data_IF_603732847559
#
_entry.id   IF_603732847559
#
_cell.length_a   1.000
_cell.length_b   1.000
_cell.length_c   1.000
_cell.angle_alpha   90.00
_cell.angle_beta   90.00
_cell.angle_gamma   90.00
#
_symmetry.space_group_name_H-M   'P 1'
#
loop_
_entity.id
_entity.type
_entity.pdbx_description
1 polymer ?
2 polymer ?
3 water ?
#
# COMPACT_ATOMS: atom_id res chain seq x y z
N UNK A 8 8.27 -18.00 -21.16
CA UNK A 8 8.67 -16.61 -21.54
C UNK A 8 8.38 -16.33 -23.01
N UNK A 9 7.11 -16.23 -23.40
CA UNK A 9 6.17 -15.35 -22.71
C UNK A 9 5.06 -15.91 -21.81
N UNK A 10 5.34 -17.00 -21.11
CA UNK A 10 4.56 -17.32 -19.93
C UNK A 10 4.87 -16.20 -18.91
N UNK A 11 6.17 -15.87 -18.81
CA UNK A 11 6.69 -14.80 -17.98
C UNK A 11 6.02 -13.48 -18.27
N UNK A 12 6.03 -13.07 -19.54
CA UNK A 12 5.45 -11.80 -19.94
C UNK A 12 3.96 -11.73 -19.62
N UNK A 13 3.26 -12.85 -19.69
CA UNK A 13 1.84 -12.87 -19.38
C UNK A 13 1.65 -12.88 -17.87
N UNK A 14 2.56 -13.55 -17.17
CA UNK A 14 2.48 -13.63 -15.71
C UNK A 14 2.75 -12.27 -15.09
N UNK A 15 3.58 -11.45 -15.73
CA UNK A 15 3.91 -10.16 -15.19
C UNK A 15 2.75 -9.18 -15.34
N UNK A 16 2.04 -9.23 -16.48
CA UNK A 16 0.92 -8.30 -16.73
C UNK A 16 -0.19 -8.61 -15.73
N UNK A 17 -0.31 -9.87 -15.36
CA UNK A 17 -1.34 -10.31 -14.42
C UNK A 17 -1.02 -9.98 -13.00
N UNK A 18 0.25 -10.17 -12.62
CA UNK A 18 0.79 -9.72 -11.33
C UNK A 18 0.54 -8.21 -11.17
N UNK A 19 0.84 -7.45 -12.21
CA UNK A 19 0.64 -6.00 -12.21
C UNK A 19 -0.81 -5.59 -12.06
N UNK A 20 -1.71 -6.33 -12.73
CA UNK A 20 -3.16 -6.04 -12.65
C UNK A 20 -3.74 -6.22 -11.25
N UNK A 21 -3.35 -7.33 -10.63
CA UNK A 21 -3.61 -7.67 -9.24
C UNK A 21 -3.08 -6.62 -8.32
N UNK A 22 -1.84 -6.18 -8.58
CA UNK A 22 -1.22 -5.13 -7.74
C UNK A 22 -2.07 -3.88 -7.83
N UNK A 23 -2.46 -3.47 -9.05
CA UNK A 23 -3.17 -2.17 -9.22
C UNK A 23 -4.55 -2.19 -8.54
N UNK A 24 -5.25 -3.32 -8.71
CA UNK A 24 -6.51 -3.61 -8.03
C UNK A 24 -6.32 -3.56 -6.49
N UNK A 25 -5.45 -4.41 -5.93
CA UNK A 25 -5.13 -4.40 -4.48
C UNK A 25 -4.88 -3.01 -3.95
N UNK A 26 -4.00 -2.23 -4.56
CA UNK A 26 -3.77 -0.86 -4.07
C UNK A 26 -4.98 0.02 -4.24
N UNK A 27 -5.79 -0.26 -5.26
CA UNK A 27 -6.94 0.60 -5.51
C UNK A 27 -7.99 0.48 -4.40
N UNK A 28 -8.21 -0.75 -3.95
CA UNK A 28 -9.09 -1.02 -2.83
C UNK A 28 -8.47 -0.76 -1.42
N UNK A 29 -7.14 -0.83 -1.27
CA UNK A 29 -6.46 -0.33 -0.07
C UNK A 29 -6.61 1.21 0.03
N UNK A 30 -6.24 1.90 -1.04
CA UNK A 30 -6.38 3.36 -1.14
C UNK A 30 -7.82 3.85 -1.28
N UNK A 31 -8.80 2.94 -1.38
CA UNK A 31 -10.22 3.37 -1.47
C UNK A 31 -10.87 3.63 -0.11
N UNK A 32 -10.96 2.60 0.74
CA UNK A 32 -11.58 2.67 2.09
C UNK A 32 -11.11 3.87 2.94
N UNK A 33 -9.85 4.27 2.72
CA UNK A 33 -9.28 5.55 3.18
C UNK A 33 -10.16 6.77 2.87
N UNK A 34 -10.74 6.82 1.67
CA UNK A 34 -11.71 7.85 1.25
C UNK A 34 -12.84 8.19 2.23
N UNK A 35 -13.28 7.21 3.03
CA UNK A 35 -14.24 7.50 4.09
C UNK A 35 -13.54 7.68 5.47
N UNK A 36 -13.09 8.91 5.67
CA UNK A 36 -12.18 9.25 6.75
C UNK A 36 -13.00 9.76 7.92
N UNK A 37 -12.62 9.37 9.12
CA UNK A 37 -13.30 9.79 10.31
C UNK A 37 -13.03 11.26 10.61
N UNK A 38 -12.19 11.89 9.81
CA UNK A 38 -12.07 13.33 9.89
C UNK A 38 -13.38 14.04 9.48
N UNK A 39 -14.24 13.33 8.73
CA UNK A 39 -15.48 13.94 8.23
C UNK A 39 -16.63 13.79 9.20
N UNK A 40 -16.40 13.17 10.36
CA UNK A 40 -17.49 12.99 11.31
C UNK A 40 -17.68 14.25 12.10
N UNK A 41 -18.82 14.33 12.79
CA UNK A 41 -19.05 15.43 13.71
C UNK A 41 -18.33 15.22 15.03
N UNK A 42 -17.23 15.97 15.22
CA UNK A 42 -16.51 16.00 16.48
C UNK A 42 -16.87 17.16 17.41
N UNK A 43 -17.85 18.00 17.01
CA UNK A 43 -18.23 19.21 17.75
C UNK A 43 -18.70 19.04 19.16
N UNK A 44 -19.14 17.84 19.54
CA UNK A 44 -19.51 17.52 20.94
C UNK A 44 -18.31 17.55 21.88
N UNK A 45 -17.11 17.64 21.29
CA UNK A 45 -15.89 17.86 22.06
C UNK A 45 -15.86 19.29 22.54
N UNK A 46 -16.43 20.19 21.76
CA UNK A 46 -16.30 21.60 22.02
C UNK A 46 -17.63 22.23 22.44
N UNK B 6 15.18 -17.95 -39.09
CA UNK B 6 16.52 -17.47 -38.65
C UNK B 6 16.57 -17.11 -37.15
N UNK B 7 17.67 -17.50 -36.50
CA UNK B 7 17.86 -17.39 -35.05
C UNK B 7 18.03 -15.93 -34.61
N UNK B 8 18.55 -15.07 -35.50
CA UNK B 8 18.71 -13.65 -35.20
C UNK B 8 17.35 -12.94 -35.10
N UNK B 9 16.55 -12.98 -36.17
CA UNK B 9 15.24 -12.30 -36.19
C UNK B 9 14.40 -12.72 -35.00
N UNK B 10 14.50 -14.02 -34.67
CA UNK B 10 13.74 -14.65 -33.59
C UNK B 10 14.08 -14.03 -32.23
N UNK B 11 15.37 -13.82 -32.03
CA UNK B 11 15.94 -13.33 -30.78
C UNK B 11 15.70 -11.88 -30.56
N UNK B 12 15.89 -11.12 -31.63
CA UNK B 12 15.62 -9.70 -31.64
C UNK B 12 14.14 -9.45 -31.37
N UNK B 13 13.27 -10.25 -31.95
CA UNK B 13 11.84 -10.06 -31.70
C UNK B 13 11.49 -10.36 -30.22
N UNK B 14 12.13 -11.37 -29.62
CA UNK B 14 11.86 -11.67 -28.23
C UNK B 14 12.55 -10.66 -27.28
N UNK B 15 13.57 -9.98 -27.79
CA UNK B 15 14.30 -8.97 -27.06
C UNK B 15 13.43 -7.74 -26.91
N UNK B 16 12.79 -7.31 -28.00
CA UNK B 16 11.84 -6.21 -28.00
C UNK B 16 10.67 -6.51 -27.11
N UNK B 17 10.06 -7.69 -27.23
CA UNK B 17 8.91 -8.03 -26.34
C UNK B 17 9.25 -8.09 -24.86
N UNK B 18 10.43 -8.58 -24.51
CA UNK B 18 10.82 -8.60 -23.11
C UNK B 18 11.13 -7.15 -22.69
N UNK B 19 11.67 -6.32 -23.60
CA UNK B 19 11.93 -4.90 -23.26
C UNK B 19 10.66 -4.08 -23.12
N UNK B 20 9.58 -4.51 -23.78
CA UNK B 20 8.26 -3.86 -23.67
C UNK B 20 7.56 -4.31 -22.40
N UNK B 21 7.76 -5.56 -22.00
CA UNK B 21 7.16 -6.04 -20.78
C UNK B 21 7.76 -5.30 -19.59
N UNK B 22 9.09 -5.15 -19.60
CA UNK B 22 9.79 -4.44 -18.55
C UNK B 22 9.55 -2.90 -18.46
N UNK B 23 9.57 -2.15 -19.55
CA UNK B 23 9.23 -0.71 -19.49
C UNK B 23 7.83 -0.48 -18.91
N UNK B 24 6.90 -1.34 -19.26
CA UNK B 24 5.49 -1.14 -18.91
C UNK B 24 5.31 -1.45 -17.46
N UNK B 25 5.75 -2.62 -17.04
CA UNK B 25 5.75 -2.97 -15.63
C UNK B 25 6.49 -1.92 -14.73
N UNK B 26 7.61 -1.39 -15.22
CA UNK B 26 8.29 -0.33 -14.52
C UNK B 26 7.42 0.92 -14.40
N UNK B 27 6.74 1.32 -15.47
CA UNK B 27 5.83 2.44 -15.37
C UNK B 27 4.79 2.21 -14.26
N UNK B 28 4.19 1.01 -14.22
CA UNK B 28 3.17 0.71 -13.22
C UNK B 28 3.73 0.75 -11.83
N UNK B 29 4.87 0.10 -11.59
CA UNK B 29 5.55 0.15 -10.29
C UNK B 29 5.90 1.56 -9.91
N UNK B 30 6.32 2.41 -10.84
CA UNK B 30 6.54 3.73 -10.34
C UNK B 30 5.24 4.50 -9.96
N UNK B 31 4.15 4.30 -10.72
CA UNK B 31 2.84 4.85 -10.35
C UNK B 31 2.32 4.26 -9.02
N UNK B 32 2.41 2.93 -8.86
CA UNK B 32 1.92 2.27 -7.65
C UNK B 32 2.69 2.65 -6.38
N UNK B 33 4.02 2.78 -6.47
CA UNK B 33 4.81 3.22 -5.33
C UNK B 33 4.46 4.62 -4.92
N UNK B 34 4.21 5.50 -5.89
CA UNK B 34 3.91 6.90 -5.61
C UNK B 34 2.56 6.97 -4.92
N UNK B 35 1.60 6.25 -5.46
CA UNK B 35 0.28 6.11 -4.82
C UNK B 35 0.44 5.62 -3.39
N UNK B 36 1.33 4.65 -3.19
CA UNK B 36 1.39 4.00 -1.89
C UNK B 36 2.08 4.91 -0.87
N UNK B 37 2.99 5.73 -1.36
CA UNK B 37 3.70 6.70 -0.51
C UNK B 37 2.71 7.78 -0.03
N UNK B 38 1.84 8.22 -0.93
CA UNK B 38 0.81 9.18 -0.57
C UNK B 38 -0.22 8.64 0.44
N UNK B 39 -0.56 7.36 0.32
CA UNK B 39 -1.53 6.69 1.22
C UNK B 39 -0.89 6.58 2.55
N UNK B 40 0.39 6.34 2.58
CA UNK B 40 1.07 6.22 3.86
C UNK B 40 1.03 7.53 4.59
N UNK B 41 1.18 8.62 3.87
CA UNK B 41 1.17 9.93 4.50
C UNK B 41 -0.26 10.26 5.03
N UNK B 42 -1.30 9.88 4.29
CA UNK B 42 -2.71 10.06 4.73
C UNK B 42 -3.03 9.22 5.91
N UNK B 43 -2.54 7.98 5.91
CA UNK B 43 -2.74 7.12 7.07
C UNK B 43 -2.14 7.74 8.33
N UNK B 44 -0.92 8.20 8.22
CA UNK B 44 -0.22 8.85 9.37
C UNK B 44 -0.96 10.07 9.90
N UNK B 45 -1.57 10.85 9.03
CA UNK B 45 -2.34 12.06 9.40
C UNK B 45 -3.71 11.75 10.06
N UNK B 46 -4.40 10.72 9.53
CA UNK B 46 -5.67 10.24 10.09
C UNK B 46 -5.39 9.77 11.49
N UNK B 47 -4.34 8.98 11.65
CA UNK B 47 -3.97 8.48 12.96
C UNK B 47 -3.62 9.61 13.95
N UNK B 48 -2.80 10.54 13.56
CA UNK B 48 -2.53 11.73 14.42
C UNK B 48 -3.84 12.43 14.75
N UNK B 49 -4.72 12.57 13.74
CA UNK B 49 -6.04 13.15 14.00
C UNK B 49 -6.83 12.40 15.02
N UNK B 50 -6.94 11.08 14.88
CA UNK B 50 -7.75 10.29 15.79
C UNK B 50 -7.12 10.15 17.19
N UNK B 51 -5.80 9.95 17.27
CA UNK B 51 -5.14 10.04 18.59
C UNK B 51 -5.37 11.39 19.30
N UNK B 52 -5.40 12.48 18.57
CA UNK B 52 -5.75 13.78 19.16
C UNK B 52 -7.21 13.80 19.71
N UNK B 53 -8.20 13.54 18.86
CA UNK B 53 -9.61 13.49 19.28
C UNK B 53 -9.84 12.61 20.46
N UNK B 54 -9.25 11.44 20.39
CA UNK B 54 -9.48 10.49 21.43
C UNK B 54 -8.74 10.82 22.77
N UNK B 55 -7.62 11.57 22.68
CA UNK B 55 -7.04 12.24 23.88
C UNK B 55 -7.80 13.44 24.45
N UNK B 56 -8.39 14.25 23.60
CA UNK B 56 -9.33 15.31 24.01
C UNK B 56 -10.60 14.68 24.64
N UNK B 57 -11.14 13.63 24.04
CA UNK B 57 -12.29 12.97 24.63
C UNK B 57 -11.99 12.42 26.01
N UNK B 58 -10.84 11.79 26.17
CA UNK B 58 -10.39 11.29 27.48
C UNK B 58 -10.32 12.41 28.51
N UNK B 59 -9.67 13.53 28.15
CA UNK B 59 -9.52 14.65 29.10
C UNK B 59 -10.88 15.33 29.41
N UNK B 60 -11.84 15.25 28.48
CA UNK B 60 -13.12 15.87 28.69
C UNK B 60 -13.99 15.00 29.61
N UNK B 61 -13.96 13.69 29.42
CA UNK B 61 -14.44 12.74 30.41
C UNK B 61 -13.79 12.92 31.82
N UNK B 62 -12.47 12.90 31.89
CA UNK B 62 -11.81 13.09 33.18
C UNK B 62 -12.41 14.34 33.81
N UNK B 63 -12.45 15.42 33.03
CA UNK B 63 -12.83 16.75 33.51
C UNK B 63 -14.25 16.90 34.03
N UNK B 64 -15.14 16.03 33.58
CA UNK B 64 -16.54 16.07 33.98
C UNK B 64 -16.79 15.38 35.33
N UNK B 65 -16.20 14.20 35.53
CA UNK B 65 -16.36 13.46 36.80
C UNK B 65 -16.25 14.34 38.05
N UNK B 66 -15.40 15.37 37.96
CA UNK B 66 -15.16 16.31 39.06
C UNK B 66 -16.39 17.23 39.26
N UNK C 4 15.88 8.87 -25.60
CA UNK C 4 16.82 7.77 -25.89
C UNK C 4 16.43 6.43 -25.23
N UNK C 5 16.28 5.40 -26.06
CA UNK C 5 15.83 4.08 -25.61
C UNK C 5 16.81 3.46 -24.63
N UNK C 6 16.32 3.13 -23.42
CA UNK C 6 17.16 2.58 -22.35
C UNK C 6 17.89 1.30 -22.79
N UNK C 7 19.11 1.09 -22.30
CA UNK C 7 19.81 -0.20 -22.52
C UNK C 7 19.16 -1.35 -21.69
N UNK C 8 19.32 -2.64 -22.10
CA UNK C 8 18.80 -3.83 -21.33
C UNK C 8 19.20 -3.72 -19.80
N UNK C 9 20.67 -3.53 -19.72
CA UNK C 9 21.17 -3.29 -18.29
C UNK C 9 20.34 -2.28 -17.46
N UNK C 10 20.01 -1.16 -18.10
CA UNK C 10 19.35 -0.01 -17.46
C UNK C 10 17.93 -0.35 -17.05
N UNK C 11 17.19 -0.96 -17.97
CA UNK C 11 15.88 -1.56 -17.68
C UNK C 11 15.89 -2.58 -16.53
N UNK C 12 16.91 -3.42 -16.48
CA UNK C 12 16.99 -4.46 -15.47
C UNK C 12 17.26 -3.81 -14.12
N UNK C 13 18.15 -2.83 -14.10
CA UNK C 13 18.41 -2.13 -12.89
C UNK C 13 17.23 -1.29 -12.40
N UNK C 14 16.49 -0.57 -13.26
CA UNK C 14 15.30 0.23 -12.79
C UNK C 14 14.32 -0.75 -12.14
N UNK C 15 14.05 -1.84 -12.81
CA UNK C 15 13.08 -2.85 -12.28
C UNK C 15 13.49 -3.35 -10.88
N UNK C 16 14.79 -3.61 -10.71
CA UNK C 16 15.27 -3.99 -9.38
C UNK C 16 15.05 -2.89 -8.35
N UNK C 17 15.34 -1.67 -8.79
CA UNK C 17 15.14 -0.46 -7.93
C UNK C 17 13.72 -0.30 -7.53
N UNK C 18 12.80 -0.44 -8.50
CA UNK C 18 11.39 -0.13 -8.28
C UNK C 18 10.76 -1.27 -7.44
N UNK C 19 11.17 -2.49 -7.70
CA UNK C 19 10.80 -3.65 -6.83
C UNK C 19 11.10 -3.54 -5.33
N UNK C 20 12.35 -3.18 -5.00
CA UNK C 20 12.80 -2.93 -3.63
C UNK C 20 12.00 -1.77 -3.01
N UNK C 21 11.88 -0.68 -3.75
CA UNK C 21 11.05 0.48 -3.33
C UNK C 21 9.60 0.04 -3.03
N UNK C 22 8.97 -0.75 -3.91
CA UNK C 22 7.64 -1.34 -3.63
C UNK C 22 7.57 -2.26 -2.42
N UNK C 23 8.52 -3.18 -2.25
CA UNK C 23 8.52 -4.04 -1.06
C UNK C 23 8.52 -3.22 0.16
N UNK C 24 9.46 -2.32 0.24
CA UNK C 24 9.67 -1.60 1.47
C UNK C 24 8.47 -0.68 1.73
N UNK C 25 7.86 -0.17 0.66
CA UNK C 25 6.73 0.74 0.77
C UNK C 25 5.59 -0.09 1.26
N UNK C 26 5.48 -1.32 0.79
CA UNK C 26 4.44 -2.18 1.29
C UNK C 26 4.69 -2.65 2.69
N UNK C 27 5.90 -3.13 3.02
CA UNK C 27 6.09 -3.67 4.37
C UNK C 27 5.88 -2.58 5.43
N UNK C 28 6.32 -1.36 5.15
CA UNK C 28 6.17 -0.23 6.09
C UNK C 28 4.69 0.13 6.35
N UNK C 29 3.88 0.07 5.29
CA UNK C 29 2.42 0.26 5.35
C UNK C 29 1.78 -0.77 6.24
N UNK C 30 1.98 -2.05 5.93
CA UNK C 30 1.63 -3.17 6.82
C UNK C 30 2.12 -3.02 8.30
N UNK C 31 3.40 -2.70 8.48
CA UNK C 31 3.97 -2.54 9.84
C UNK C 31 3.38 -1.38 10.66
N UNK C 32 3.41 -0.17 10.08
CA UNK C 32 2.92 1.05 10.75
C UNK C 32 1.50 0.92 11.27
N UNK C 33 0.55 0.49 10.41
CA UNK C 33 -0.85 0.32 10.84
C UNK C 33 -1.03 -0.71 11.96
N UNK C 34 -0.10 -1.68 12.00
CA UNK C 34 0.01 -2.71 13.03
C UNK C 34 0.43 -2.21 14.40
N UNK C 35 0.70 -0.90 14.51
CA UNK C 35 0.70 -0.26 15.82
C UNK C 35 -0.72 0.29 15.97
N UNK C 36 -1.58 -0.57 16.47
CA UNK C 36 -3.00 -0.38 16.42
C UNK C 36 -3.48 0.60 17.50
N UNK C 37 -4.45 1.44 17.13
CA UNK C 37 -5.17 2.16 18.18
C UNK C 37 -5.99 1.21 19.07
N UNK C 38 -6.14 -0.05 18.65
CA UNK C 38 -6.75 -1.09 19.51
C UNK C 38 -5.89 -1.47 20.74
N UNK C 39 -4.63 -1.02 20.79
CA UNK C 39 -3.74 -1.38 21.89
C UNK C 39 -3.63 -0.31 22.97
N UNK C 40 -4.33 0.78 22.76
CA UNK C 40 -4.36 1.84 23.72
C UNK C 40 -5.28 1.48 24.90
N UNK C 41 -5.21 2.27 25.98
CA UNK C 41 -6.08 2.10 27.15
C UNK C 41 -7.39 2.83 26.85
N UNK C 42 -8.46 2.04 26.76
CA UNK C 42 -9.76 2.55 26.44
C UNK C 42 -10.66 2.52 27.66
N UNK C 43 -10.07 2.28 28.82
CA UNK C 43 -10.84 1.95 30.01
C UNK C 43 -11.39 3.17 30.70
N UNK C 44 -10.88 4.35 30.35
CA UNK C 44 -11.52 5.61 30.73
C UNK C 44 -12.98 5.68 30.22
N UNK C 45 -13.33 4.75 29.34
CA UNK C 45 -14.63 4.74 28.71
C UNK C 45 -15.64 3.97 29.58
N UNK C 46 -15.13 3.26 30.59
CA UNK C 46 -15.96 2.80 31.73
C UNK C 46 -15.12 2.70 33.02
N UNK D 6 29.13 -9.31 -35.05
CA UNK D 6 28.07 -10.30 -34.70
C UNK D 6 27.39 -10.07 -33.33
N UNK D 7 26.05 -10.02 -33.33
CA UNK D 7 25.26 -9.55 -32.20
C UNK D 7 24.25 -10.55 -31.61
N UNK D 8 24.22 -11.77 -32.13
CA UNK D 8 23.34 -12.81 -31.55
C UNK D 8 23.65 -13.17 -30.09
N UNK D 9 24.93 -13.48 -29.80
CA UNK D 9 25.41 -13.65 -28.43
C UNK D 9 24.94 -12.52 -27.44
N UNK D 10 25.05 -11.24 -27.84
CA UNK D 10 24.64 -10.12 -26.99
C UNK D 10 23.13 -10.13 -26.76
N UNK D 11 22.39 -10.47 -27.81
CA UNK D 11 20.97 -10.64 -27.78
C UNK D 11 20.49 -11.76 -26.89
N UNK D 12 21.19 -12.89 -26.89
CA UNK D 12 20.80 -14.05 -26.09
C UNK D 12 21.14 -13.82 -24.61
N UNK D 13 22.29 -13.21 -24.36
CA UNK D 13 22.66 -12.75 -23.02
C UNK D 13 21.63 -11.75 -22.44
N UNK D 14 21.27 -10.73 -23.19
CA UNK D 14 20.28 -9.79 -22.74
C UNK D 14 18.92 -10.43 -22.51
N UNK D 15 18.49 -11.31 -23.41
CA UNK D 15 17.23 -12.02 -23.21
C UNK D 15 17.23 -12.81 -21.93
N UNK D 16 18.37 -13.38 -21.60
CA UNK D 16 18.45 -14.13 -20.35
C UNK D 16 18.34 -13.15 -19.16
N UNK D 17 19.11 -12.06 -19.17
CA UNK D 17 19.11 -11.13 -18.03
C UNK D 17 17.70 -10.52 -17.81
N UNK D 18 16.98 -10.29 -18.90
CA UNK D 18 15.65 -9.71 -18.89
C UNK D 18 14.61 -10.66 -18.35
N UNK D 19 14.74 -11.95 -18.68
CA UNK D 19 13.82 -12.97 -18.19
C UNK D 19 14.00 -13.16 -16.73
N UNK D 20 15.26 -13.11 -16.29
CA UNK D 20 15.57 -13.16 -14.85
C UNK D 20 15.06 -11.93 -14.07
N UNK D 21 15.10 -10.77 -14.69
CA UNK D 21 14.51 -9.55 -14.10
C UNK D 21 13.04 -9.78 -13.91
N UNK D 22 12.33 -10.23 -14.96
CA UNK D 22 10.88 -10.45 -14.89
C UNK D 22 10.50 -11.56 -13.92
N UNK D 23 11.26 -12.64 -13.91
CA UNK D 23 11.01 -13.74 -12.99
C UNK D 23 11.03 -13.24 -11.55
N UNK D 24 12.13 -12.60 -11.15
CA UNK D 24 12.29 -12.00 -9.81
C UNK D 24 11.22 -11.00 -9.38
N UNK D 25 10.88 -10.06 -10.25
CA UNK D 25 9.86 -9.11 -9.87
C UNK D 25 8.51 -9.83 -9.69
N UNK D 26 8.20 -10.76 -10.59
CA UNK D 26 6.96 -11.60 -10.48
C UNK D 26 6.81 -12.20 -9.10
N UNK D 27 7.87 -12.88 -8.65
CA UNK D 27 7.98 -13.41 -7.29
C UNK D 27 7.70 -12.36 -6.19
N UNK D 28 8.38 -11.22 -6.24
CA UNK D 28 8.11 -10.11 -5.32
C UNK D 28 6.68 -9.56 -5.42
N UNK D 29 6.21 -9.27 -6.61
CA UNK D 29 4.80 -8.96 -6.79
C UNK D 29 3.82 -9.98 -6.17
N UNK D 30 4.07 -11.28 -6.34
CA UNK D 30 3.23 -12.29 -5.67
C UNK D 30 3.20 -12.13 -4.16
N UNK D 31 4.36 -12.00 -3.54
CA UNK D 31 4.43 -11.97 -2.09
C UNK D 31 3.79 -10.71 -1.58
N UNK D 32 4.04 -9.59 -2.25
CA UNK D 32 3.54 -8.29 -1.84
C UNK D 32 2.03 -8.11 -1.96
N UNK D 33 1.42 -8.58 -3.04
CA UNK D 33 -0.06 -8.59 -3.11
C UNK D 33 -0.70 -9.43 -2.00
N UNK D 34 -0.20 -10.63 -1.72
CA UNK D 34 -0.75 -11.40 -0.59
C UNK D 34 -0.81 -10.54 0.67
N UNK D 35 0.24 -9.76 0.92
CA UNK D 35 0.34 -8.92 2.11
C UNK D 35 -0.68 -7.80 2.13
N UNK D 36 -0.89 -7.20 0.97
CA UNK D 36 -1.91 -6.16 0.77
C UNK D 36 -3.32 -6.60 1.01
N UNK D 37 -3.67 -7.81 0.54
CA UNK D 37 -5.02 -8.38 0.72
C UNK D 37 -5.30 -8.59 2.20
N UNK D 38 -4.26 -9.03 2.93
CA UNK D 38 -4.38 -9.17 4.36
C UNK D 38 -4.51 -7.83 5.02
N UNK D 39 -3.67 -6.90 4.60
CA UNK D 39 -3.82 -5.54 5.09
C UNK D 39 -5.26 -5.00 4.99
N UNK D 40 -5.93 -5.28 3.88
CA UNK D 40 -7.31 -4.78 3.65
C UNK D 40 -8.30 -5.21 4.72
N UNK D 41 -8.13 -6.43 5.23
CA UNK D 41 -8.94 -6.91 6.34
C UNK D 41 -8.55 -6.17 7.65
N UNK D 42 -7.24 -5.97 7.91
CA UNK D 42 -6.78 -5.34 9.16
C UNK D 42 -7.33 -3.91 9.27
N UNK D 43 -7.31 -3.22 8.13
CA UNK D 43 -7.72 -1.86 7.95
C UNK D 43 -9.20 -1.71 8.22
N UNK D 44 -10.00 -2.71 7.83
CA UNK D 44 -11.46 -2.64 8.09
C UNK D 44 -11.84 -3.04 9.53
N UNK D 45 -11.07 -3.93 10.17
CA UNK D 45 -11.26 -4.24 11.61
C UNK D 45 -11.03 -3.02 12.53
N UNK D 46 -9.92 -2.32 12.32
CA UNK D 46 -9.67 -1.10 13.09
C UNK D 46 -10.64 0.07 12.79
N UNK D 47 -11.02 0.24 11.53
CA UNK D 47 -12.13 1.09 11.05
C UNK D 47 -13.34 0.93 11.99
N UNK D 48 -13.80 -0.30 12.09
CA UNK D 48 -15.02 -0.57 12.82
C UNK D 48 -14.83 -0.48 14.34
N UNK D 49 -13.64 -0.86 14.82
CA UNK D 49 -13.33 -0.63 16.22
C UNK D 49 -13.30 0.88 16.57
N UNK D 50 -12.72 1.73 15.74
CA UNK D 50 -12.64 3.14 16.16
C UNK D 50 -14.01 3.81 16.10
N UNK D 51 -14.79 3.47 15.10
CA UNK D 51 -16.14 3.97 14.94
C UNK D 51 -16.96 3.63 16.18
N UNK D 52 -16.86 2.39 16.62
CA UNK D 52 -17.42 1.99 17.89
C UNK D 52 -17.05 2.90 19.07
N UNK D 53 -15.74 3.15 19.23
CA UNK D 53 -15.23 4.00 20.27
C UNK D 53 -15.65 5.49 20.12
N UNK D 54 -15.70 6.04 18.91
CA UNK D 54 -16.25 7.39 18.67
C UNK D 54 -17.67 7.44 19.29
N UNK D 55 -18.49 6.46 18.91
CA UNK D 55 -19.87 6.37 19.34
C UNK D 55 -19.99 6.32 20.84
N UNK D 56 -19.32 5.36 21.49
CA UNK D 56 -19.37 5.23 22.91
C UNK D 56 -18.95 6.52 23.54
N UNK D 57 -17.89 7.12 22.98
CA UNK D 57 -17.32 8.34 23.53
C UNK D 57 -18.30 9.52 23.48
N UNK D 58 -18.93 9.73 22.33
CA UNK D 58 -20.05 10.66 22.13
C UNK D 58 -21.18 10.42 23.17
N UNK D 59 -21.60 9.19 23.35
CA UNK D 59 -22.69 8.80 24.30
C UNK D 59 -22.27 9.24 25.71
N UNK D 60 -21.19 8.67 26.21
CA UNK D 60 -20.66 9.06 27.51
C UNK D 60 -20.65 10.59 27.70
N UNK D 61 -20.10 11.33 26.73
CA UNK D 61 -19.96 12.78 26.91
C UNK D 61 -21.32 13.49 27.05
N UNK D 62 -22.23 13.08 26.16
CA UNK D 62 -23.66 13.44 26.20
C UNK D 62 -24.27 13.17 27.57
N UNK D 63 -24.00 12.00 28.13
CA UNK D 63 -24.52 11.71 29.46
C UNK D 63 -23.94 12.49 30.64
N UNK D 64 -22.63 12.66 30.69
CA UNK D 64 -22.02 13.48 31.72
C UNK D 64 -22.51 14.95 31.64
N UNK D 65 -22.50 15.54 30.45
CA UNK D 65 -23.14 16.85 30.21
C UNK D 65 -24.52 16.98 30.83
N UNK D 66 -25.39 15.97 30.69
CA UNK D 66 -26.69 15.98 31.42
C UNK D 66 -26.48 15.96 32.93
N UNK D 67 -25.66 14.99 33.34
CA UNK D 67 -24.96 14.86 34.61
C UNK D 67 -25.29 13.55 35.35
#
# INVERSE_FOLDING_TARGET
AMAPAKKSEELVAEAHNLCTLLENAIQDTVREQGNSMMNLDWSWLTE
EWGAPETLQRCLEENQELRDAIRQSNQILRERCEELLHFQASQREEKEFLMCKFQEARKLVERLGLEK
AMAPAKKSEELVAEAHNLCTLLENAIQDTVREQGNSMMNLDWSWLTE
EWGAPETLQRCLEENQELRDAIRQSNQILRERCEELLHFQASQREEKEFLMCKFQEARKLVERLGLEK
#
